data_IF_000627255493
#
_entry.id   IF_000627255493
#
_cell.length_a   1.000
_cell.length_b   1.000
_cell.length_c   1.000
_cell.angle_alpha   90.00
_cell.angle_beta   90.00
_cell.angle_gamma   90.00
#
_symmetry.space_group_name_H-M   'P 1'
#
loop_
_entity.id
_entity.type
_entity.pdbx_description
1 polymer ?
#
# COMPACT_ATOMS: atom_id res chain seq x y z
N UNK A 1 11.62 14.92 -6.81
CA UNK A 1 10.86 15.56 -7.40
C UNK A 1 10.70 16.53 -6.20
N UNK A 2 9.21 16.45 -5.22
CA UNK A 2 8.95 16.89 -4.04
C UNK A 2 10.22 17.69 -3.64
N UNK A 3 11.02 17.15 -2.48
CA UNK A 3 12.46 17.34 -1.77
C UNK A 3 12.84 18.01 -2.57
N UNK A 4 13.49 17.98 -3.97
CA UNK A 4 14.37 18.74 -5.00
C UNK A 4 13.49 19.81 -5.07
N UNK A 5 12.45 20.02 -5.62
CA UNK A 5 11.63 21.46 -5.61
C UNK A 5 11.66 21.82 -4.99
N UNK A 6 11.04 21.52 -3.80
CA UNK A 6 10.93 22.16 -2.36
C UNK A 6 12.21 22.92 -2.17
N UNK A 7 13.44 22.29 -2.14
CA UNK A 7 14.45 23.01 -1.93
C UNK A 7 15.23 24.21 -2.09
N UNK A 8 14.88 24.01 -4.20
CA UNK A 8 15.17 24.30 -4.94
C UNK A 8 14.40 26.01 -4.79
N UNK A 9 13.06 25.86 -4.70
CA UNK A 9 12.36 26.94 -4.58
C UNK A 9 12.20 27.66 -3.03
N UNK A 10 13.30 27.25 -2.08
CA UNK A 10 13.99 28.02 -1.23
C UNK A 10 15.02 28.16 -1.05
N UNK A 11 15.67 28.10 -2.77
CA UNK A 11 16.79 28.79 -3.10
C UNK A 11 18.03 28.22 -2.73
N UNK A 12 18.04 26.58 -3.14
CA UNK A 12 19.01 26.17 -2.88
C UNK A 12 19.30 25.32 -4.48
N UNK A 13 20.61 25.83 -4.61
CA UNK A 13 21.12 24.73 -6.06
C UNK A 13 21.11 23.43 -6.01
N UNK A 14 19.97 23.13 -6.76
CA UNK A 14 20.07 21.30 -6.05
C UNK A 14 20.09 20.48 -7.59
N UNK A 15 20.84 19.48 -7.28
CA UNK A 15 21.40 18.23 -8.45
C UNK A 15 20.19 17.01 -7.85
N UNK A 16 19.37 16.46 -9.01
CA UNK A 16 18.70 15.81 -8.76
C UNK A 16 19.49 14.32 -9.54
N UNK A 17 19.74 13.11 -8.49
CA UNK A 17 20.27 11.94 -9.56
C UNK A 17 18.95 10.90 -8.84
N UNK A 18 19.06 10.27 -10.11
CA UNK A 18 18.14 9.32 -10.74
C UNK A 18 18.86 7.86 -11.22
N UNK A 19 18.92 7.16 -10.66
CA UNK A 19 19.39 5.45 -11.64
C UNK A 19 19.21 5.29 -12.71
N UNK A 20 17.47 5.60 -12.56
CA UNK A 20 16.66 4.73 -14.25
C UNK A 20 16.82 5.79 -15.42
N UNK A 21 16.77 5.26 -16.43
CA UNK A 21 16.79 6.39 -17.12
C UNK A 21 15.56 7.31 -17.32
N UNK A 22 14.52 7.13 -16.73
CA UNK A 22 13.31 8.39 -16.48
C UNK A 22 13.52 8.48 -14.85
N UNK A 23 12.61 9.76 -14.42
CA UNK A 23 12.26 9.78 -13.23
C UNK A 23 10.84 9.20 -12.88
N UNK A 24 10.51 9.10 -11.85
CA UNK A 24 9.11 8.69 -11.53
C UNK A 24 8.50 7.34 -12.02
N UNK A 25 8.94 6.46 -12.36
CA UNK A 25 8.62 5.16 -13.35
C UNK A 25 7.98 4.53 -11.95
N UNK A 26 7.78 4.48 -10.96
CA UNK A 26 6.87 3.95 -9.64
C UNK A 26 6.01 4.65 -9.56
N UNK A 27 5.66 6.20 -9.82
CA UNK A 27 4.46 6.59 -9.43
C UNK A 27 3.61 7.07 -10.79
N UNK A 28 4.01 6.70 -11.70
CA UNK A 28 3.61 6.36 -13.02
C UNK A 28 2.51 4.56 -12.68
N UNK A 29 2.83 4.10 -12.36
CA UNK A 29 2.56 2.64 -11.90
C UNK A 29 1.20 2.58 -11.26
N UNK A 30 0.86 3.77 -9.87
CA UNK A 30 0.01 3.75 -8.77
C UNK A 30 -0.74 3.59 -9.49
N UNK A 31 -1.76 3.40 -8.34
CA UNK A 31 -3.58 3.13 -8.59
C UNK A 31 -3.79 2.66 -10.01
N UNK A 32 -2.90 1.59 -10.71
CA UNK A 32 -3.32 1.46 -11.74
C UNK A 32 -3.10 1.90 -13.04
N UNK A 33 -2.23 3.05 -12.97
CA UNK A 33 -2.17 4.02 -13.59
C UNK A 33 -2.82 5.39 -13.60
N UNK A 34 -3.30 5.12 -12.53
CA UNK A 34 -4.54 6.79 -12.15
C UNK A 34 -3.67 7.27 -11.08
N UNK A 35 -2.77 7.38 -10.09
CA UNK A 35 -2.03 7.91 -9.35
C UNK A 35 -3.35 8.25 -8.12
N UNK A 36 -3.72 7.21 -7.24
CA UNK A 36 -3.83 7.88 -5.78
C UNK A 36 -3.41 8.63 -4.79
N UNK A 37 -3.12 9.73 -5.57
CA UNK A 37 -1.87 10.74 -4.46
C UNK A 37 -2.23 10.88 -3.18
N UNK A 38 -3.04 10.98 -2.40
CA UNK A 38 -3.79 11.14 -1.30
C UNK A 38 -5.02 10.80 -0.95
N UNK A 39 -5.71 11.14 -0.17
CA UNK A 39 -7.20 10.67 0.77
C UNK A 39 -7.96 12.03 1.42
N UNK A 40 -8.74 11.86 0.88
CA UNK A 40 -10.19 13.14 1.39
C UNK A 40 -10.51 12.88 2.83
N UNK A 41 -10.26 12.55 3.64
CA UNK A 41 -10.26 12.26 5.45
C UNK A 41 -9.39 13.69 5.91
N UNK A 42 -10.20 13.81 7.35
CA UNK A 42 -9.26 14.92 7.76
C UNK A 42 -7.99 14.12 8.33
N UNK A 43 -6.65 14.90 8.06
CA UNK A 43 -5.62 14.95 8.31
C UNK A 43 -5.35 14.10 9.99
N UNK A 44 -6.20 14.82 11.03
CA UNK A 44 -6.06 13.80 12.00
C UNK A 44 -6.32 12.35 12.04
N UNK A 45 -6.94 11.65 11.19
CA UNK A 45 -7.25 10.32 11.01
C UNK A 45 -6.12 9.65 10.62
N UNK A 46 -5.14 10.37 9.52
CA UNK A 46 -4.05 10.08 8.89
C UNK A 46 -3.45 8.69 9.51
N UNK A 47 -3.03 9.33 11.09
CA UNK A 47 -1.69 8.72 11.76
C UNK A 47 -2.42 6.98 11.90
N UNK A 48 -3.80 6.83 11.74
CA UNK A 48 -4.16 5.34 12.03
C UNK A 48 -4.16 4.71 11.27
N UNK A 49 -3.76 5.37 9.80
CA UNK A 49 -3.75 4.16 8.72
C UNK A 49 -1.90 4.11 8.27
N UNK A 50 -1.24 4.39 8.60
CA UNK A 50 0.31 3.93 9.39
C UNK A 50 0.77 3.29 10.67
N UNK A 51 -0.04 2.57 11.32
CA UNK A 51 0.18 1.85 12.27
C UNK A 51 0.76 2.61 13.29
N UNK A 52 1.11 1.81 14.08
CA UNK A 52 2.18 2.37 15.24
C UNK A 52 3.11 3.35 14.98
N UNK A 53 3.68 3.73 13.69
CA UNK A 53 4.77 4.56 13.13
C UNK A 53 3.92 5.95 12.82
N UNK A 54 3.07 5.71 12.50
CA UNK A 54 1.98 7.12 12.55
C UNK A 54 1.94 8.09 12.95
N UNK A 55 2.02 8.37 14.41
CA UNK A 55 2.59 9.52 15.37
C UNK A 55 3.71 10.26 14.73
N UNK A 56 4.86 9.63 14.23
CA UNK A 56 6.12 10.09 13.57
C UNK A 56 5.84 11.01 12.46
N UNK A 57 4.49 11.60 11.89
CA UNK A 57 3.95 12.08 11.12
C UNK A 57 3.33 13.11 11.42
N UNK A 58 3.03 13.47 12.66
CA UNK A 58 2.42 14.58 12.90
C UNK A 58 2.73 15.94 13.03
N UNK A 59 3.86 16.31 13.34
CA UNK A 59 4.90 17.01 12.68
C UNK A 59 5.14 17.51 10.91
N UNK A 60 5.05 16.51 10.39
CA UNK A 60 5.32 16.60 9.02
C UNK A 60 3.77 16.88 8.24
N UNK A 61 2.71 16.15 8.95
CA UNK A 61 1.33 16.73 8.12
C UNK A 61 1.16 18.03 8.72
N UNK A 62 1.58 18.45 9.84
CA UNK A 62 1.26 19.76 10.13
C UNK A 62 1.72 20.85 9.40
N UNK A 63 3.08 20.78 8.76
CA UNK A 63 4.03 21.53 7.99
C UNK A 63 3.53 21.50 6.16
N UNK A 64 2.70 20.03 5.93
CA UNK A 64 2.35 19.71 4.11
C UNK A 64 1.29 18.89 4.60
N UNK A 65 0.05 19.22 4.70
CA UNK A 65 -1.10 18.45 4.59
C UNK A 65 -1.52 17.89 3.64
N UNK A 66 -2.74 16.86 3.50
CA UNK A 66 -3.36 16.31 2.00
C UNK A 66 -3.61 17.74 1.83
N UNK A 67 -4.68 18.38 2.38
CA UNK A 67 -5.06 19.71 1.40
C UNK A 67 -4.13 20.89 1.02
N UNK A 68 -2.90 20.90 1.22
CA UNK A 68 -1.58 21.36 0.91
C UNK A 68 -1.15 20.92 -0.16
N UNK A 69 -1.47 19.53 -0.37
CA UNK A 69 -0.48 18.63 -1.63
C UNK A 69 -1.78 18.77 -2.97
N UNK A 70 -3.14 18.60 -2.41
CA UNK A 70 -4.22 18.68 -2.90
C UNK A 70 -4.18 20.47 -3.79
N UNK A 71 -3.90 21.56 -3.17
CA UNK A 71 -3.64 22.97 -3.83
C UNK A 71 -2.53 22.96 -4.91
N UNK A 72 -1.63 22.34 -3.83
CA UNK A 72 -0.27 22.26 -5.01
C UNK A 72 -0.40 22.31 -6.53
N UNK A 73 -1.46 20.69 -6.60
CA UNK A 73 -1.55 20.65 -7.52
C UNK A 73 -2.46 21.18 -8.61
N UNK A 74 -3.73 21.51 -7.67
CA UNK A 74 -4.44 22.57 -8.33
C UNK A 74 -3.83 24.22 -8.64
N UNK A 75 -2.57 24.00 -8.24
CA UNK A 75 -2.17 25.50 -8.40
C UNK A 75 -1.13 25.41 -9.60
N UNK A 76 -0.62 24.34 -9.91
CA UNK A 76 -0.49 23.69 -11.39
C UNK A 76 -0.75 23.15 -12.64
N UNK A 77 -2.44 23.44 -12.66
CA UNK A 77 -3.40 23.15 -13.32
C UNK A 77 -4.00 21.63 -13.35
N UNK A 78 -3.68 20.74 -12.45
CA UNK A 78 -4.35 19.32 -12.41
C UNK A 78 -5.42 19.40 -10.64
N UNK A 79 -6.71 19.20 -11.76
CA UNK A 79 -7.71 19.26 -11.00
C UNK A 79 -7.93 17.76 -10.54
N UNK A 80 -8.56 17.82 -9.50
CA UNK A 80 -8.54 16.23 -8.70
C UNK A 80 -10.01 15.69 -8.01
N UNK A 81 -10.50 14.34 -8.60
CA UNK A 81 -11.74 13.80 -8.31
C UNK A 81 -11.26 12.99 -6.75
N UNK A 82 -12.68 13.04 -6.42
CA UNK A 82 -12.68 11.67 -5.12
C UNK A 82 -13.44 10.74 -5.95
N UNK A 83 -12.80 9.64 -5.54
CA UNK A 83 -13.31 8.18 -5.56
C UNK A 83 -13.83 7.56 -4.21
N UNK A 84 -13.95 6.18 -4.20
CA UNK A 84 -14.46 5.32 -2.84
C UNK A 84 -13.77 5.70 -1.65
N UNK A 85 -13.80 5.79 -0.62
CA UNK A 85 -13.44 5.86 0.44
C UNK A 85 -12.04 6.40 0.47
N UNK A 86 -13.01 7.84 -0.12
CA UNK A 86 -11.47 9.38 0.01
C UNK A 86 -10.36 9.31 -0.64
N UNK A 87 -10.35 8.03 -1.41
CA UNK A 87 -9.39 8.36 -2.47
C UNK A 87 -9.53 9.25 -3.64
N UNK A 88 -8.04 9.93 -3.51
CA UNK A 88 -7.70 10.89 -4.74
C UNK A 88 -6.91 11.11 -5.80
N UNK A 89 -7.62 11.38 -6.94
CA UNK A 89 -6.93 11.18 -8.10
C UNK A 89 -7.45 12.70 -9.17
N UNK A 90 -6.27 12.56 -10.00
CA UNK A 90 -6.45 13.65 -11.06
C UNK A 90 -7.66 13.27 -11.53
N UNK A 91 -8.34 14.27 -12.15
CA UNK A 91 -10.15 14.61 -12.96
C UNK A 91 -9.38 13.52 -14.21
N UNK A 92 -8.69 13.75 -15.16
CA UNK A 92 -8.47 12.33 -16.25
C UNK A 92 -7.90 11.09 -15.85
N UNK A 93 -8.01 10.78 -14.40
CA UNK A 93 -7.34 9.64 -14.07
C UNK A 93 -6.29 8.79 -14.77
N UNK A 94 -5.40 10.12 -14.80
CA UNK A 94 -3.31 9.71 -15.39
C UNK A 94 -2.82 10.22 -14.35
N UNK A 95 -1.88 9.01 -14.46
CA UNK A 95 -0.80 9.43 -13.60
C UNK A 95 0.06 10.20 -13.84
N UNK A 96 0.28 10.34 -15.47
CA UNK A 96 1.23 10.65 -16.07
C UNK A 96 0.60 12.11 -15.79
N UNK A 97 -0.22 13.05 -15.43
CA UNK A 97 -1.01 14.11 -15.25
C UNK A 97 -0.23 15.15 -14.01
N UNK A 98 -0.48 14.41 -12.82
CA UNK A 98 0.69 14.02 -11.71
C UNK A 98 2.26 14.13 -11.77
N UNK A 99 2.82 13.49 -12.62
CA UNK A 99 4.01 13.43 -12.74
C UNK A 99 4.44 14.72 -13.99
N UNK A 100 3.64 15.24 -14.61
CA UNK A 100 4.51 16.45 -15.34
C UNK A 100 4.20 17.47 -14.52
N UNK A 101 2.93 17.38 -13.94
CA UNK A 101 2.75 18.58 -12.58
C UNK A 101 4.44 18.53 -11.70
N UNK A 102 4.40 17.62 -11.80
CA UNK A 102 5.73 17.20 -10.36
C UNK A 102 7.59 17.52 -11.71
N UNK A 103 7.12 17.54 -13.01
CA UNK A 103 8.52 17.71 -13.49
C UNK A 103 8.74 19.25 -14.10
N UNK A 104 7.69 19.89 -14.40
CA UNK A 104 7.81 21.03 -14.26
C UNK A 104 8.24 21.62 -13.57
N UNK A 105 7.36 21.42 -12.11
CA UNK A 105 7.78 22.03 -10.66
C UNK A 105 9.17 22.13 -10.42
N UNK A 106 9.49 20.99 -10.78
CA UNK A 106 11.26 20.90 -10.47
C UNK A 106 12.00 21.65 -11.69
N UNK A 107 11.50 21.75 -12.97
CA UNK A 107 12.28 22.46 -14.38
C UNK A 107 11.91 23.75 -13.76
N UNK A 108 11.12 24.62 -13.76
CA UNK A 108 10.61 26.08 -13.19
C UNK A 108 11.50 26.21 -12.17
N UNK A 109 12.16 25.55 -10.97
CA UNK A 109 13.41 25.99 -9.94
C UNK A 109 14.75 25.77 -10.54
N UNK A 110 14.52 24.90 -11.90
CA UNK A 110 16.40 24.91 -12.40
C UNK A 110 16.79 24.14 -11.41
N UNK A 111 16.26 23.07 -11.42
CA UNK A 111 16.68 21.51 -10.25
C UNK A 111 17.55 20.80 -11.42
N UNK A 112 19.28 20.94 -11.48
CA UNK A 112 19.77 20.27 -12.41
C UNK A 112 19.42 18.53 -12.26
N UNK A 113 18.53 17.88 -13.44
CA UNK A 113 18.45 16.62 -13.13
C UNK A 113 19.18 15.45 -14.03
N UNK A 114 19.95 14.47 -13.22
CA UNK A 114 20.98 13.64 -14.03
C UNK A 114 20.21 12.18 -14.33
N UNK A 115 19.66 11.40 -15.33
CA UNK A 115 19.28 10.27 -15.18
C UNK A 115 20.39 9.04 -15.31
N UNK A 116 20.28 8.13 -15.27
CA UNK A 116 21.39 7.12 -15.30
C UNK A 116 22.43 7.40 -14.45
N UNK A 117 21.97 7.74 -13.50
CA UNK A 117 23.11 8.46 -12.16
C UNK A 117 22.85 7.65 -10.90
N UNK A 118 23.35 6.00 -10.67
CA UNK A 118 23.05 5.87 -9.44
C UNK A 118 23.93 6.12 -8.45
N UNK A 119 23.60 6.31 -7.30
CA UNK A 119 24.50 7.19 -6.17
C UNK A 119 25.02 5.06 -5.51
N UNK A 120 26.07 5.58 -5.15
CA UNK A 120 26.84 4.00 -4.31
C UNK A 120 26.85 4.71 -2.98
N UNK A 121 27.54 5.57 -2.57
CA UNK A 121 27.68 6.01 -1.13
C UNK A 121 27.79 7.41 -0.81
N UNK A 122 27.78 8.30 0.20
CA UNK A 122 27.51 9.12 1.00
C UNK A 122 28.91 9.48 1.20
N UNK A 123 29.82 10.70 1.43
CA UNK A 123 31.22 10.71 2.21
C UNK A 123 30.89 11.30 3.57
N UNK A 124 31.40 11.11 4.36
CA UNK A 124 31.07 11.79 5.72
C UNK A 124 32.31 12.14 6.59
N UNK A 125 32.52 13.54 6.49
CA UNK A 125 33.64 13.89 7.65
C UNK A 125 33.05 15.05 8.21
N UNK A 126 33.76 14.66 9.79
CA UNK A 126 33.14 14.70 11.16
C UNK A 126 31.56 15.00 11.60
N UNK A 127 31.31 13.88 10.63
CA UNK A 127 29.80 13.50 11.05
C UNK A 127 29.24 14.57 10.15
N UNK A 128 29.80 15.21 9.18
CA UNK A 128 28.83 16.02 8.21
C UNK A 128 28.80 15.29 6.69
N UNK A 129 27.90 15.53 6.26
CA UNK A 129 27.71 15.02 4.49
C UNK A 129 28.69 16.09 3.63
N UNK A 130 29.50 15.21 3.02
CA UNK A 130 30.30 16.29 2.53
C UNK A 130 30.20 16.12 0.61
N UNK A 131 30.37 14.97 0.58
CA UNK A 131 30.09 14.02 -1.20
C UNK A 131 28.75 13.17 -1.32
N UNK A 132 27.89 13.01 -2.26
CA UNK A 132 27.45 11.78 -2.92
C UNK A 132 28.37 11.25 -4.03
N UNK A 133 28.97 9.52 -4.31
CA UNK A 133 29.66 9.35 -4.82
C UNK A 133 28.64 8.42 -5.96
N UNK A 134 29.04 8.55 -7.20
CA UNK A 134 28.12 7.40 -8.05
C UNK A 134 29.22 6.69 -8.58
N UNK A 135 29.02 5.85 -9.55
CA UNK A 135 29.86 5.22 -10.49
C UNK A 135 30.94 6.06 -11.50
N UNK A 136 30.47 7.30 -11.94
CA UNK A 136 31.28 7.75 -12.97
C UNK A 136 31.88 9.12 -12.42
N UNK A 137 31.14 9.64 -11.30
CA UNK A 137 31.40 10.96 -10.42
C UNK A 137 31.62 10.88 -8.95
N UNK A 138 31.91 11.98 -8.53
CA UNK A 138 31.79 12.53 -7.23
C UNK A 138 31.43 14.18 -7.04
N UNK A 139 29.79 14.09 -6.58
CA UNK A 139 29.29 15.42 -6.49
C UNK A 139 29.34 16.28 -4.81
N UNK A 140 30.27 17.28 -4.31
CA UNK A 140 30.15 17.91 -3.66
C UNK A 140 28.79 18.32 -3.07
N UNK A 141 28.65 18.39 -2.36
CA UNK A 141 27.17 18.98 -1.54
C UNK A 141 27.61 19.49 -0.13
N UNK A 142 27.04 20.27 0.33
CA UNK A 142 26.44 20.60 1.47
C UNK A 142 25.30 20.28 2.41
N UNK A 143 24.39 19.34 1.73
CA UNK A 143 23.60 18.48 2.21
C UNK A 143 23.23 17.46 1.11
N UNK A 144 22.90 16.31 1.80
CA UNK A 144 22.09 15.48 0.73
C UNK A 144 20.40 15.04 1.59
N UNK A 145 19.62 14.32 0.50
CA UNK A 145 18.82 14.03 0.49
C UNK A 145 18.38 13.06 0.07
N UNK A 146 18.53 11.52 0.98
CA UNK A 146 18.58 10.11 0.78
C UNK A 146 16.69 9.86 0.38
N UNK A 147 16.20 9.77 -1.15
CA UNK A 147 14.90 9.53 -1.46
C UNK A 147 14.97 8.44 -2.64
N UNK A 148 15.32 7.50 -1.85
CA UNK A 148 15.56 6.01 -2.93
C UNK A 148 13.86 5.25 -3.27
N UNK A 149 13.60 5.09 -2.25
CA UNK A 149 12.18 5.07 -2.23
C UNK A 149 12.56 3.35 -1.08
N UNK A 150 11.95 1.77 -1.26
CA UNK A 150 12.43 0.89 -0.66
C UNK A 150 12.63 -0.15 -1.39
N UNK A 151 12.04 -1.60 -1.95
CA UNK A 151 12.45 -2.55 -2.43
C UNK A 151 11.45 -3.35 -2.94
N UNK A 152 10.60 -2.76 -3.15
CA UNK A 152 9.14 -3.37 -4.01
C UNK A 152 9.32 -2.67 -5.06
N UNK A 153 8.69 -3.77 -6.33
CA UNK A 153 8.68 -3.19 -7.51
C UNK A 153 10.37 -3.24 -8.60
N UNK A 154 11.21 -3.68 -8.42
CA UNK A 154 12.57 -3.46 -8.62
C UNK A 154 13.05 -2.88 -9.62
N UNK A 155 11.86 -3.16 -10.94
CA UNK A 155 12.13 -2.47 -12.83
C UNK A 155 12.03 -1.24 -12.43
N UNK A 156 11.21 -0.56 -11.45
CA UNK A 156 11.20 0.78 -11.01
C UNK A 156 12.41 1.54 -10.38
N UNK A 157 13.20 1.05 -10.20
CA UNK A 157 14.60 1.63 -9.68
C UNK A 157 14.59 1.34 -8.08
N UNK A 158 13.35 0.94 -7.67
CA UNK A 158 13.26 0.83 -6.02
C UNK A 158 14.44 -0.66 -5.40
N UNK A 159 15.14 -0.71 -5.34
CA UNK A 159 16.01 -2.16 -4.79
C UNK A 159 16.67 -1.94 -3.93
N UNK A 160 16.49 -0.82 -2.90
CA UNK A 160 16.96 -1.37 -1.71
C UNK A 160 18.37 -0.35 -1.40
N UNK A 161 18.92 0.40 -2.51
CA UNK A 161 20.10 0.75 -2.49
C UNK A 161 20.59 1.78 -1.72
N UNK A 162 19.71 2.99 -1.30
CA UNK A 162 19.37 3.40 0.33
C UNK A 162 19.51 2.94 1.56
N UNK A 163 19.02 1.52 1.31
CA UNK A 163 19.28 0.90 3.10
C UNK A 163 20.68 0.58 3.36
N UNK A 164 21.45 0.27 2.20
CA UNK A 164 22.67 -0.16 1.88
C UNK A 164 23.89 0.95 2.01
N UNK A 165 23.64 2.58 1.26
CA UNK A 165 24.11 3.44 1.88
C UNK A 165 23.90 3.68 2.82
N UNK A 166 22.80 3.87 3.50
CA UNK A 166 22.39 4.19 4.70
C UNK A 166 22.88 3.77 6.11
N UNK A 167 22.99 2.66 6.21
CA UNK A 167 23.73 1.30 6.84
C UNK A 167 25.15 1.20 6.77
N UNK A 168 25.19 1.78 5.93
CA UNK A 168 27.12 1.82 6.21
C UNK A 168 27.73 2.87 6.57
N UNK A 169 26.76 4.11 6.90
CA UNK A 169 27.15 5.75 7.18
C UNK A 169 26.43 5.22 8.93
N UNK A 170 25.88 3.84 9.58
CA UNK A 170 26.10 3.77 10.91
C UNK A 170 24.44 3.65 11.21
N UNK A 171 23.89 4.64 10.70
CA UNK A 171 22.00 4.30 10.43
C UNK A 171 21.31 2.88 10.81
N UNK A 172 20.65 2.53 11.59
CA UNK A 172 19.95 0.76 11.70
C UNK A 172 18.56 0.84 10.62
N UNK A 173 19.06 -0.37 9.86
CA UNK A 173 17.49 0.17 9.06
C UNK A 173 16.56 -1.40 9.99
N UNK A 174 15.03 -1.28 9.97
CA UNK A 174 14.65 -2.05 10.70
C UNK A 174 14.17 -2.62 9.23
N UNK A 175 14.18 -4.35 9.34
CA UNK A 175 13.72 -5.54 8.85
C UNK A 175 13.02 -5.53 7.75
N UNK A 176 13.23 -5.12 6.46
CA UNK A 176 12.41 -4.85 4.90
C UNK A 176 11.34 -5.76 4.72
N UNK A 177 10.44 -5.82 5.02
CA UNK A 177 9.39 -6.91 4.50
C UNK A 177 7.95 -6.59 3.37
N UNK A 178 7.40 -7.09 2.82
CA UNK A 178 6.30 -6.98 1.86
C UNK A 178 5.45 -6.44 2.70
N UNK A 179 4.80 -5.68 1.71
CA UNK A 179 3.11 -4.78 1.99
C UNK A 179 2.36 -4.46 1.30
N UNK A 180 1.26 -4.98 1.67
CA UNK A 180 0.35 -4.48 0.35
C UNK A 180 0.33 -5.08 -0.51
N UNK A 181 0.54 -6.62 -0.63
CA UNK A 181 0.70 -7.48 -1.19
C UNK A 181 -0.26 -8.33 -1.27
N UNK A 182 -0.71 -9.68 -2.41
CA UNK A 182 -1.57 -10.64 -2.27
C UNK A 182 -0.49 -11.68 -1.23
N UNK A 183 -1.58 -12.79 -1.11
CA UNK A 183 -1.47 -13.79 0.43
C UNK A 183 -2.00 -14.96 -0.66
N UNK A 184 -1.12 -15.96 -0.38
CA UNK A 184 -1.22 -17.38 -1.19
C UNK A 184 -2.15 -18.16 -0.48
N UNK A 185 -2.48 -19.17 -0.93
CA UNK A 185 -3.78 -19.99 -0.35
C UNK A 185 -3.51 -21.59 -0.71
N UNK A 186 -3.98 -22.56 -0.28
CA UNK A 186 -4.15 -23.62 -0.82
C UNK A 186 -4.58 -24.00 -2.40
N UNK A 187 -4.41 -25.25 -2.80
CA UNK A 187 -4.43 -25.75 -4.31
C UNK A 187 -5.99 -25.50 -4.52
N UNK A 188 -6.65 -26.17 -3.45
CA UNK A 188 -7.82 -26.35 -3.62
C UNK A 188 -8.91 -25.28 -4.19
N UNK A 189 -8.46 -23.99 -3.53
CA UNK A 189 -9.11 -22.88 -3.34
C UNK A 189 -8.66 -22.01 -4.92
N UNK A 190 -7.83 -21.96 -5.15
CA UNK A 190 -6.73 -21.59 -6.31
C UNK A 190 -7.75 -22.30 -7.58
N UNK A 191 -7.95 -23.41 -7.49
CA UNK A 191 -8.55 -24.80 -8.88
C UNK A 191 -10.00 -23.88 -8.61
N UNK A 192 -10.93 -23.79 -7.47
CA UNK A 192 -12.20 -23.87 -7.91
C UNK A 192 -12.51 -22.16 -8.02
N UNK A 193 -11.72 -21.28 -7.51
CA UNK A 193 -12.39 -19.94 -7.07
C UNK A 193 -11.28 -18.98 -7.60
N UNK A 194 -10.23 -18.83 -8.42
CA UNK A 194 -9.53 -18.18 -9.11
C UNK A 194 -10.49 -17.54 -10.12
N UNK A 195 -9.96 -15.98 -10.41
CA UNK A 195 -10.56 -14.96 -11.33
C UNK A 195 -12.25 -14.57 -11.13
N UNK A 196 -12.61 -14.96 -9.47
CA UNK A 196 -13.88 -14.55 -8.83
C UNK A 196 -13.35 -13.04 -8.38
N UNK A 197 -14.06 -12.13 -8.62
CA UNK A 197 -14.24 -10.81 -7.86
C UNK A 197 -15.47 -10.80 -7.06
N UNK A 198 -15.30 -10.49 -5.58
CA UNK A 198 -16.13 -10.28 -4.48
C UNK A 198 -15.87 -9.01 -4.35
N UNK A 199 -17.07 -7.96 -4.93
CA UNK A 199 -17.38 -6.54 -4.21
C UNK A 199 -16.92 -6.21 -2.76
N UNK A 200 -17.64 -6.93 -2.05
CA UNK A 200 -17.86 -6.17 -0.47
C UNK A 200 -17.69 -8.04 0.18
N UNK A 201 -16.97 -8.14 0.93
CA UNK A 201 -17.17 -8.79 1.85
C UNK A 201 -16.49 -8.32 3.44
N UNK A 202 -16.60 -8.96 4.71
CA UNK A 202 -16.00 -8.81 5.53
C UNK A 202 -14.61 -10.07 6.04
N UNK A 203 -13.50 -9.72 6.06
CA UNK A 203 -12.04 -11.02 6.56
C UNK A 203 -11.34 -10.36 7.64
N UNK A 204 -11.79 -11.77 8.18
CA UNK A 204 -10.89 -11.75 9.67
C UNK A 204 -9.59 -12.58 9.32
N UNK A 205 -8.54 -11.77 9.69
CA UNK A 205 -6.95 -12.43 9.97
C UNK A 205 -6.97 -13.30 10.97
N UNK A 206 -6.82 -14.45 11.29
CA UNK A 206 -6.28 -15.08 12.30
C UNK A 206 -4.76 -16.10 12.10
N UNK A 207 -3.87 -15.14 13.14
CA UNK A 207 -2.60 -16.16 13.05
C UNK A 207 -2.43 -16.50 14.44
N UNK A 208 -2.61 -18.34 14.41
CA UNK A 208 -3.02 -19.39 15.43
C UNK A 208 -4.39 -19.09 15.73
N UNK A 209 -4.70 -18.64 17.11
CA UNK A 209 -5.68 -18.67 17.47
C UNK A 209 -6.19 -17.19 18.23
N UNK A 210 -5.30 -16.19 17.50
CA UNK A 210 -5.75 -15.01 17.92
C UNK A 210 -6.12 -14.07 16.42
N UNK A 211 -7.18 -13.58 16.90
CA UNK A 211 -7.60 -12.32 15.74
C UNK A 211 -6.54 -11.22 15.57
N UNK A 212 -5.95 -10.88 14.53
CA UNK A 212 -4.91 -9.66 14.20
C UNK A 212 -5.80 -8.26 13.64
N UNK A 213 -7.30 -8.87 12.94
CA UNK A 213 -7.37 -7.89 12.60
C UNK A 213 -8.87 -8.12 11.69
N UNK A 214 -9.57 -7.34 11.49
CA UNK A 214 -11.06 -7.70 11.16
C UNK A 214 -11.41 -6.24 9.35
N UNK A 215 -11.53 -6.29 8.86
CA UNK A 215 -11.39 -5.44 7.44
C UNK A 215 -12.67 -5.71 6.16
N UNK A 216 -13.29 -4.66 5.87
CA UNK A 216 -14.00 -5.00 4.66
C UNK A 216 -13.88 -4.61 3.66
N UNK A 217 -14.21 -5.14 2.26
CA UNK A 217 -14.09 -4.06 1.30
C UNK A 217 -14.11 -5.03 0.34
N UNK A 218 -13.30 -4.77 -0.87
CA UNK A 218 -13.20 -5.91 -2.21
C UNK A 218 -12.41 -6.91 -2.22
N UNK A 219 -12.59 -8.09 -2.42
CA UNK A 219 -11.73 -9.26 -2.62
C UNK A 219 -11.59 -9.90 -3.58
N UNK A 220 -10.21 -10.40 -4.37
CA UNK A 220 -9.91 -11.03 -5.74
C UNK A 220 -9.76 -12.62 -5.38
N UNK A 221 -10.05 -13.72 -5.86
CA UNK A 221 -9.27 -15.02 -5.86
C UNK A 221 -8.47 -14.76 -6.70
N UNK A 222 -6.97 -15.46 -7.04
CA UNK A 222 -6.42 -15.47 -8.02
C UNK A 222 -5.90 -16.59 -8.23
N UNK A 223 -4.75 -17.04 -9.34
CA UNK A 223 -4.37 -18.20 -9.19
C UNK A 223 -3.12 -18.51 -8.76
N UNK A 224 -2.78 -17.49 -7.47
CA UNK A 224 -2.06 -17.68 -6.19
C UNK A 224 -2.69 -18.17 -5.27
N UNK A 225 -3.69 -17.53 -4.69
CA UNK A 225 -4.60 -17.16 -3.32
C UNK A 225 -5.23 -16.27 -3.61
N UNK A 226 -5.09 -14.77 -3.08
CA UNK A 226 -6.12 -13.72 -1.94
C UNK A 226 -5.76 -12.85 -2.88
N UNK A 227 -6.25 -11.74 -3.33
CA UNK A 227 -5.70 -10.63 -3.55
C UNK A 227 -7.11 -9.23 -3.47
N UNK A 228 -6.70 -8.29 -3.80
CA UNK A 228 -8.20 -7.05 -3.48
C UNK A 228 -7.53 -6.13 -2.08
N UNK A 229 -8.65 -4.94 -2.51
CA UNK A 229 -7.85 -3.81 -1.68
C UNK A 229 -7.51 -4.78 0.08
N UNK A 230 -9.16 -5.40 0.68
CA UNK A 230 -9.24 -5.63 2.12
C UNK A 230 -7.69 -6.61 2.23
N UNK A 231 -7.48 -8.36 1.27
CA UNK A 231 -6.54 -8.51 1.58
C UNK A 231 -5.35 -7.49 1.13
N UNK A 232 -5.21 -6.86 0.75
CA UNK A 232 -3.77 -6.03 0.39
C UNK A 232 -3.60 -5.65 1.86
N UNK A 233 -4.36 -5.14 2.41
CA UNK A 233 -4.24 -4.13 3.37
C UNK A 233 -3.93 -5.17 4.74
N UNK A 234 -4.85 -6.52 5.08
CA UNK A 234 -4.51 -7.26 5.98
C UNK A 234 -3.24 -8.11 6.00
N UNK A 235 -2.46 -7.91 4.65
CA UNK A 235 -1.42 -8.30 4.57
C UNK A 235 0.13 -7.60 5.02
N UNK A 236 0.05 -6.58 5.08
CA UNK A 236 0.79 -5.93 6.10
C UNK A 236 1.01 -6.34 7.62
N UNK A 237 0.14 -7.34 8.03
CA UNK A 237 -0.20 -7.95 9.37
C UNK A 237 0.62 -9.16 9.31
N UNK A 238 0.69 -9.93 7.94
CA UNK A 238 1.50 -11.38 8.06
C UNK A 238 2.65 -10.66 8.02
N UNK A 239 3.69 -11.75 9.00
CA UNK A 239 5.23 -11.79 8.99
C UNK A 239 6.02 -12.88 7.82
N UNK A 240 7.26 -12.42 7.35
CA UNK A 240 7.74 -13.88 6.67
C UNK A 240 7.79 -14.58 7.77
N UNK A 241 7.73 -14.28 9.23
CA UNK A 241 8.71 -15.33 10.24
C UNK A 241 6.83 -15.95 10.43
N UNK A 242 5.82 -15.91 10.32
CA UNK A 242 4.21 -16.56 10.60
C UNK A 242 4.20 -17.67 9.78
N UNK A 243 5.19 -17.52 8.19
CA UNK A 243 4.85 -18.80 7.16
C UNK A 243 4.66 -20.17 8.02
N UNK A 244 5.08 -20.43 8.70
CA UNK A 244 5.01 -22.40 9.60
C UNK A 244 3.78 -21.95 10.48
N UNK A 245 3.21 -20.79 10.88
CA UNK A 245 2.23 -21.01 11.88
C UNK A 245 0.63 -21.30 10.74
N UNK A 246 -0.46 -20.93 11.91
CA UNK A 246 -1.57 -21.02 11.04
C UNK A 246 -2.30 -20.23 10.56
N UNK A 247 -1.63 -19.32 9.59
CA UNK A 247 -2.80 -18.16 9.10
C UNK A 247 -4.15 -18.77 8.56
N UNK A 248 -5.09 -18.25 8.77
CA UNK A 248 -6.37 -18.26 8.22
C UNK A 248 -6.99 -17.04 7.81
N UNK A 249 -7.55 -17.23 6.94
CA UNK A 249 -8.83 -16.35 6.89
C UNK A 249 -10.10 -16.25 7.01
N UNK A 250 -11.10 -16.11 7.68
CA UNK A 250 -12.74 -16.12 7.80
C UNK A 250 -13.46 -14.74 7.00
N UNK A 251 -14.06 -15.41 6.18
CA UNK A 251 -14.55 -14.51 4.60
C UNK A 251 -16.16 -14.79 5.33
N UNK A 252 -16.45 -13.66 5.55
CA UNK A 252 -18.14 -13.26 5.44
C UNK A 252 -18.54 -12.68 4.36
N UNK A 253 -19.43 -13.52 3.60
CA UNK A 253 -19.49 -12.93 1.86
C UNK A 253 -21.12 -11.90 2.09
N UNK A 254 -21.63 -12.01 2.88
CA UNK A 254 -23.26 -11.37 3.08
C UNK A 254 -22.91 -10.67 4.32
N UNK A 255 -22.09 -10.10 4.68
CA UNK A 255 -22.04 -9.06 5.97
C UNK A 255 -22.87 -7.53 6.33
N UNK A 256 -23.55 -7.52 5.49
CA UNK A 256 -24.47 -6.77 5.42
C UNK A 256 -25.31 -7.09 6.10
N UNK A 257 -25.98 -8.46 6.28
CA UNK A 257 -27.01 -9.15 6.50
C UNK A 257 -27.00 -10.02 7.86
N UNK A 258 -27.58 -10.06 8.59
CA UNK A 258 -27.84 -11.05 9.93
C UNK A 258 -28.53 -12.49 9.64
N UNK A 259 -27.66 -13.42 10.08
CA UNK A 259 -28.19 -14.81 9.42
C UNK A 259 -29.77 -15.37 9.58
N UNK A 260 -30.82 -14.37 10.04
CA UNK A 260 -32.06 -14.47 10.04
C UNK A 260 -32.38 -13.86 8.97
N UNK A 261 -32.15 -12.69 8.19
CA UNK A 261 -32.18 -11.91 7.06
C UNK A 261 -32.13 -13.02 5.81
N UNK A 262 -30.61 -13.43 5.70
CA UNK A 262 -30.47 -14.75 4.73
C UNK A 262 -31.26 -15.74 4.78
N UNK A 263 -31.37 -16.09 6.00
CA UNK A 263 -32.22 -17.33 6.40
C UNK A 263 -33.79 -17.39 5.48
N UNK A 264 -34.28 -16.05 5.65
CA UNK A 264 -35.68 -15.89 5.11
C UNK A 264 -35.59 -15.65 3.84
N UNK A 265 -34.49 -14.98 3.08
CA UNK A 265 -34.44 -14.57 1.51
C UNK A 265 -34.21 -16.13 0.95
N UNK A 266 -33.23 -17.07 1.63
CA UNK A 266 -32.71 -18.21 1.25
C UNK A 266 -34.13 -19.44 1.34
N UNK A 267 -35.04 -19.07 2.36
CA UNK A 267 -36.16 -20.02 2.09
C UNK A 267 -36.98 -19.41 1.72
N UNK A 268 -37.55 -18.29 1.31
CA UNK A 268 -38.52 -18.08 0.03
C UNK A 268 -38.38 -17.83 -1.01
N UNK A 269 -37.15 -18.47 -1.75
CA UNK A 269 -36.44 -18.54 -2.93
C UNK A 269 -36.65 -20.05 -3.08
N UNK A 270 -36.28 -20.78 -2.04
CA UNK A 270 -36.13 -22.02 -2.01
C UNK A 270 -38.10 -22.37 -1.60
N UNK A 271 -38.91 -21.99 -1.50
CA UNK A 271 -40.74 -22.24 -1.69
C UNK A 271 -40.83 -21.78 -3.54
N UNK A 272 -40.00 -20.86 -3.78
CA UNK A 272 -40.65 -20.16 -5.17
C UNK A 272 -39.81 -21.41 -6.27
N UNK A 273 -38.68 -21.79 -5.87
CA UNK A 273 -37.76 -22.28 -6.97
C UNK A 273 -37.45 -24.13 -6.40
N UNK A 274 -38.32 -24.61 -5.70
CA UNK A 274 -37.73 -25.50 -5.13
C UNK A 274 -37.50 -27.07 -5.92
N UNK A 275 -37.69 -27.15 -7.13
CA UNK A 275 -37.67 -27.93 -8.21
C UNK A 275 -36.22 -27.71 -8.63
N UNK A 276 -35.66 -26.79 -8.65
CA UNK A 276 -34.27 -26.50 -8.88
C UNK A 276 -33.63 -27.15 -8.43
N UNK A 277 -32.05 -26.94 -8.77
CA UNK A 277 -31.12 -27.67 -8.05
C UNK A 277 -30.14 -26.74 -7.01
N UNK A 278 -30.05 -27.06 -5.98
CA UNK A 278 -29.79 -26.08 -4.82
C UNK A 278 -28.47 -25.42 -5.03
N UNK A 279 -27.49 -25.05 -6.12
CA UNK A 279 -26.34 -25.08 -6.88
C UNK A 279 -26.88 -23.43 -7.48
N UNK A 280 -27.78 -23.72 -8.13
CA UNK A 280 -28.55 -22.65 -8.94
C UNK A 280 -29.21 -21.62 -8.28
N UNK A 281 -30.12 -21.93 -6.98
CA UNK A 281 -30.95 -20.94 -6.10
C UNK A 281 -30.28 -20.59 -5.34
N UNK A 282 -28.98 -20.73 -4.85
CA UNK A 282 -27.95 -20.40 -4.37
C UNK A 282 -27.14 -19.33 -5.42
N UNK A 283 -26.83 -19.59 -6.33
CA UNK A 283 -26.42 -18.69 -7.15
C UNK A 283 -27.14 -17.49 -7.80
N UNK A 284 -28.08 -17.45 -7.36
CA UNK A 284 -28.96 -16.24 -7.23
C UNK A 284 -28.77 -14.86 -5.96
N UNK A 285 -27.85 -15.48 -5.18
CA UNK A 285 -27.16 -14.78 -4.28
C UNK A 285 -25.65 -14.31 -4.54
N UNK A 286 -25.06 -15.26 -5.54
CA UNK A 286 -23.58 -15.15 -5.69
C UNK A 286 -23.14 -15.72 -6.42
N UNK A 287 -21.89 -15.57 -6.83
CA UNK A 287 -21.17 -16.29 -8.35
C UNK A 287 -21.14 -17.85 -7.79
N UNK A 288 -21.87 -18.29 -9.07
CA UNK A 288 -21.89 -19.67 -9.03
C UNK A 288 -20.89 -20.74 -8.76
N UNK A 289 -19.33 -20.61 -8.96
CA UNK A 289 -18.66 -21.15 -8.46
C UNK A 289 -18.17 -20.95 -7.20
N UNK A 290 -18.87 -20.32 -6.45
CA UNK A 290 -18.71 -19.85 -4.66
C UNK A 290 -19.94 -20.73 -4.44
N UNK A 291 -21.25 -20.30 -4.73
CA UNK A 291 -22.53 -21.11 -4.75
C UNK A 291 -22.15 -22.70 -4.53
N UNK A 292 -21.18 -23.81 -5.37
CA UNK A 292 -21.02 -24.90 -6.03
C UNK A 292 -20.32 -25.15 -4.20
N UNK A 293 -19.00 -24.52 -4.50
CA UNK A 293 -17.88 -24.40 -3.85
C UNK A 293 -18.24 -24.44 -2.11
N UNK A 294 -19.78 -23.82 -1.26
CA UNK A 294 -20.17 -23.59 -0.01
C UNK A 294 -20.98 -25.17 -0.21
N UNK A 295 -22.01 -25.34 -1.52
CA UNK A 295 -22.23 -26.55 -1.48
C UNK A 295 -21.52 -28.05 -0.84
N UNK A 296 -20.86 -27.62 -1.91
CA UNK A 296 -19.42 -28.96 -1.34
C UNK A 296 -18.76 -28.83 -0.17
N UNK A 297 -18.82 -27.58 0.19
CA UNK A 297 -18.19 -27.65 1.75
C UNK A 297 -19.55 -27.74 3.14
N UNK A 298 -20.53 -27.56 2.77
CA UNK A 298 -22.07 -28.54 3.66
C UNK A 298 -21.93 -30.13 3.46
N UNK A 299 -21.18 -30.55 2.75
CA UNK A 299 -21.57 -32.15 2.34
C UNK A 299 -23.02 -32.21 1.98
N UNK A 300 -23.32 -31.82 1.23
CA UNK A 300 -24.38 -31.30 0.74
C UNK A 300 -23.96 -31.93 -0.98
N UNK A 301 -25.38 -32.73 -1.60
CA UNK A 301 -25.14 -33.14 -3.11
C UNK A 301 -25.55 -32.12 -4.10
N UNK A 302 -24.06 -31.89 -5.06
CA UNK A 302 -24.65 -30.71 -5.99
C UNK A 302 -25.77 -31.13 -7.12
N UNK A 303 -26.81 -32.46 -6.79
CA UNK A 303 -27.65 -32.67 -7.74
C UNK A 303 -28.75 -32.37 -6.50
N UNK A 304 -28.63 -32.35 -5.13
CA UNK A 304 -29.94 -31.89 -4.14
C UNK A 304 -30.91 -30.81 -5.23
N UNK A 305 -32.54 -30.76 -5.14
CA UNK A 305 -33.14 -29.95 -5.29
C UNK A 305 -33.48 -28.73 -3.96
N UNK A 306 -33.51 -27.89 -4.11
CA UNK A 306 -34.42 -27.20 -3.02
C UNK A 306 -35.10 -27.40 -2.31
N UNK A 307 -36.39 -28.52 -2.54
CA UNK A 307 -37.11 -28.81 -1.92
C UNK A 307 -36.48 -30.19 -1.13
N UNK A 308 -35.42 -30.62 -1.31
CA UNK A 308 -34.70 -31.35 -0.45
C UNK A 308 -34.25 -31.00 0.59
N UNK A 309 -33.76 -29.87 0.42
CA UNK A 309 -33.21 -28.76 1.43
C UNK A 309 -33.78 -28.84 3.26
N UNK A 310 -33.34 -29.99 4.00
CA UNK A 310 -33.78 -29.74 5.41
C UNK A 310 -33.32 -28.53 6.12
N UNK A 311 -34.00 -27.82 7.70
CA UNK A 311 -33.39 -26.94 7.85
C UNK A 311 -32.38 -26.56 8.34
N UNK A 312 -31.55 -28.12 8.89
CA UNK A 312 -30.00 -28.26 9.17
C UNK A 312 -29.60 -28.11 8.28
N UNK A 313 -29.51 -28.50 6.97
CA UNK A 313 -28.65 -28.23 5.77
C UNK A 313 -28.84 -26.64 4.95
N UNK A 314 -29.82 -26.17 5.47
CA UNK A 314 -30.27 -24.83 5.49
C UNK A 314 -29.01 -24.49 6.34
N UNK A 315 -28.93 -24.07 7.93
CA UNK A 315 -28.31 -23.68 8.86
C UNK A 315 -26.92 -23.72 8.03
N UNK A 316 -26.68 -24.99 8.32
CA UNK A 316 -25.25 -25.26 7.92
C UNK A 316 -24.47 -24.34 6.31
N UNK A 317 -25.51 -23.85 5.02
CA UNK A 317 -25.31 -23.21 4.29
C UNK A 317 -25.17 -21.72 4.62
N UNK A 318 -25.83 -21.35 5.65
CA UNK A 318 -26.08 -19.92 6.29
C UNK A 318 -24.85 -19.77 7.14
N UNK A 319 -24.17 -20.71 7.81
CA UNK A 319 -23.28 -20.44 8.86
C UNK A 319 -21.98 -20.20 7.63
N UNK A 320 -22.27 -21.22 6.69
CA UNK A 320 -20.65 -20.83 5.68
C UNK A 320 -20.77 -19.54 4.88
N UNK A 321 -22.09 -19.20 4.43
CA UNK A 321 -21.79 -17.43 4.11
C UNK A 321 -21.75 -16.65 4.71
N UNK A 322 -21.62 -16.49 6.01
CA UNK A 322 -20.87 -16.14 7.20
C UNK A 322 -20.01 -16.15 7.64
N UNK A 323 -19.15 -17.00 7.42
CA UNK A 323 -17.81 -17.61 7.96
C UNK A 323 -17.30 -18.66 7.13
N UNK A 324 -17.14 -18.71 6.27
CA UNK A 324 -15.78 -19.17 5.21
C UNK A 324 -14.10 -19.24 5.60
N UNK A 325 -13.93 -20.90 6.02
CA UNK A 325 -12.06 -20.39 6.64
C UNK A 325 -11.83 -20.88 5.53
N UNK A 326 -10.66 -20.01 5.06
CA UNK A 326 -9.49 -20.29 4.64
C UNK A 326 -8.16 -19.95 4.70
N UNK A 327 -7.36 -21.82 4.26
CA UNK A 327 -5.89 -21.39 4.71
C UNK A 327 -5.04 -20.60 3.66
N UNK A 328 -4.41 -19.83 4.61
CA UNK A 328 -3.03 -19.11 4.14
C UNK A 328 -2.03 -19.58 4.02
N UNK A 329 -0.89 -19.86 2.99
CA UNK A 329 0.46 -20.22 3.17
C UNK A 329 1.81 -19.13 3.17
N UNK A 330 0.89 -17.98 3.70
CA UNK A 330 1.78 -16.86 3.66
C UNK A 330 2.19 -15.44 2.13
N UNK A 331 2.82 -15.15 1.98
CA UNK A 331 2.51 -13.47 1.41
C UNK A 331 3.36 -13.79 0.21
N UNK A 332 3.30 -12.82 -1.09
CA UNK A 332 3.84 -13.09 -2.09
C UNK A 332 5.12 -12.26 -1.84
N UNK A 333 6.00 -12.38 -2.86
CA UNK A 333 7.35 -11.91 -2.56
C UNK A 333 7.51 -10.32 -2.55
N UNK A 334 8.87 -9.59 -2.00
CA UNK A 334 8.79 -8.17 -2.20
C UNK A 334 8.29 -7.77 -3.27
N UNK A 335 9.17 -8.01 -4.23
CA UNK A 335 9.41 -7.41 -5.90
C UNK A 335 7.49 -7.95 -6.43
N UNK A 336 6.87 -8.08 -5.59
CA UNK A 336 5.31 -8.15 -6.46
C UNK A 336 4.58 -7.42 -5.40
N UNK A 337 5.66 -6.86 -4.18
CA UNK A 337 4.46 -5.88 -3.00
C UNK A 337 4.12 -4.56 -3.23
N UNK A 338 3.15 -3.82 -3.17
CA UNK A 338 3.16 -2.17 -3.53
C UNK A 338 4.39 -1.37 -2.86
N UNK A 339 4.38 -1.89 -1.21
CA UNK A 339 5.16 -1.05 -0.64
C UNK A 339 6.11 -1.93 0.44
N UNK A 340 7.43 -1.27 0.25
CA UNK A 340 8.07 -2.19 1.60
C UNK A 340 7.46 -2.16 2.82
N UNK A 341 7.70 -2.41 3.98
CA UNK A 341 7.43 -2.20 5.49
C UNK A 341 8.98 -2.46 5.94
N UNK A 342 9.21 -1.78 7.03
CA UNK A 342 10.88 -1.56 7.26
C UNK A 342 11.36 -0.46 6.81
N UNK A 343 12.43 -0.19 6.88
CA UNK A 343 12.97 1.25 6.51
C UNK A 343 14.42 1.42 7.95
N UNK A 344 14.66 2.61 7.56
CA UNK A 344 15.51 3.35 8.11
C UNK A 344 14.77 3.98 9.22
N UNK A 345 15.09 3.80 10.79
CA UNK A 345 15.04 3.52 12.24
C UNK A 345 14.36 5.18 12.33
N UNK A 346 13.25 5.54 12.54
CA UNK A 346 12.47 6.37 12.67
C UNK A 346 13.16 7.17 14.14
N UNK A 347 13.67 6.08 15.05
CA UNK A 347 14.47 6.77 16.74
C UNK A 347 15.64 7.90 15.90
N UNK A 348 16.15 7.33 14.81
CA UNK A 348 17.47 8.66 14.36
C UNK A 348 16.86 9.34 13.43
N UNK A 349 15.77 9.64 13.00
CA UNK A 349 15.36 10.64 12.32
C UNK A 349 14.26 11.96 12.90
N UNK A 350 14.97 13.16 12.81
CA UNK A 350 13.90 14.21 13.46
C UNK A 350 12.85 14.08 12.29
N UNK A 351 11.66 14.30 13.13
CA UNK A 351 10.20 14.37 12.27
C UNK A 351 9.81 15.64 11.76
N UNK A 352 10.45 16.82 12.75
CA UNK A 352 10.04 17.76 12.40
C UNK A 352 11.37 18.56 10.83
N UNK A 353 11.94 17.90 10.62
CA UNK A 353 12.79 18.35 9.90
C UNK A 353 13.40 17.12 8.62
N UNK A 354 13.26 15.94 9.00
CA UNK A 354 13.25 14.81 8.41
C UNK A 354 15.02 14.67 8.41
N UNK A 355 15.84 15.71 8.81
CA UNK A 355 16.81 15.48 9.33
C UNK A 355 17.65 13.99 9.72
N UNK A 356 18.58 13.32 9.56
CA UNK A 356 19.43 12.66 10.80
C UNK A 356 19.95 12.79 12.02
N UNK A 357 19.54 12.46 12.52
CA UNK A 357 20.19 12.79 14.30
C UNK A 357 21.83 12.31 14.72
N UNK A 358 22.37 11.24 13.53
CA UNK A 358 23.60 10.68 13.38
C UNK A 358 24.61 11.97 12.94
N UNK A 359 23.58 12.24 11.42
CA UNK A 359 25.17 12.67 10.55
C UNK A 359 24.41 14.07 10.40
N UNK A 360 25.30 15.49 10.26
CA UNK A 360 24.44 16.72 10.01
C UNK A 360 24.12 16.48 8.55
N UNK A 361 23.25 17.06 8.48
CA UNK A 361 23.35 17.81 6.83
C UNK A 361 22.41 16.37 6.11
N UNK A 362 22.29 15.47 6.61
CA UNK A 362 21.63 14.43 5.51
C UNK A 362 20.17 14.33 6.03
N UNK A 363 19.61 13.95 5.41
CA UNK A 363 17.77 13.92 5.39
C UNK A 363 17.72 12.70 4.51
N UNK A 364 16.57 12.06 5.11
CA UNK A 364 15.83 10.91 4.47
C UNK A 364 14.42 11.28 4.55
N UNK A 365 13.68 10.79 2.99
CA UNK A 365 12.16 10.86 2.96
C UNK A 365 11.50 9.66 1.85
N UNK A 366 10.51 9.86 1.93
CA UNK A 366 9.50 9.16 1.26
C UNK A 366 10.10 7.08 2.01
N UNK A 367 9.60 6.08 1.15
CA UNK A 367 9.49 4.64 1.62
C UNK A 367 11.12 4.44 1.87
N UNK A 368 11.79 4.87 2.16
CA UNK A 368 13.15 4.59 2.63
C UNK A 368 12.84 4.80 3.73
N UNK A 369 12.38 5.45 4.77
CA UNK A 369 12.06 5.44 6.22
C UNK A 369 11.51 4.76 6.48
N UNK A 370 10.74 4.34 7.87
CA UNK A 370 10.13 2.96 8.33
C UNK A 370 8.97 3.24 8.77
N UNK A 371 8.00 3.95 7.27
CA UNK A 371 6.71 4.64 7.62
C UNK A 371 5.86 3.69 5.99
N UNK A 372 5.08 2.85 6.30
CA UNK A 372 4.22 2.21 5.69
C UNK A 372 2.67 2.25 6.12
N UNK A 373 1.66 2.68 4.91
CA UNK A 373 0.47 2.93 5.03
C UNK A 373 -0.14 1.96 4.41
N UNK A 374 -1.15 1.71 5.13
CA UNK A 374 -2.47 1.14 4.44
C UNK A 374 -2.57 1.16 3.03
N UNK A 375 -3.36 0.66 2.41
CA UNK A 375 -3.90 0.87 0.26
C UNK A 375 -4.91 2.57 0.67
N UNK A 376 -4.81 3.10 -0.46
CA UNK A 376 -5.36 4.48 -0.44
C UNK A 376 -5.37 5.99 -0.51
N UNK A 377 -4.22 6.10 -0.64
CA UNK A 377 -3.38 7.34 -1.21
C UNK A 377 -2.10 7.68 0.22
N UNK A 378 -2.16 7.14 1.06
CA UNK A 378 -1.62 7.53 2.42
C UNK A 378 -0.06 7.45 2.19
N UNK A 379 0.68 5.86 1.35
CA UNK A 379 1.76 5.93 1.13
C UNK A 379 2.18 7.26 -0.23
N UNK A 380 1.55 7.84 -0.52
CA UNK A 380 2.22 8.96 -1.65
C UNK A 380 2.08 10.35 -0.97
N UNK A 381 1.23 10.14 0.03
CA UNK A 381 0.69 11.31 1.06
C UNK A 381 2.11 11.38 1.72
N UNK A 382 2.15 10.42 2.90
CA UNK A 382 3.53 10.44 3.07
C UNK A 382 5.04 10.94 2.44
N UNK A 383 5.56 10.10 1.17
CA UNK A 383 6.58 10.50 0.68
C UNK A 383 6.12 12.21 -0.09
N UNK A 384 5.33 12.50 -0.24
CA UNK A 384 5.48 14.22 -0.37
C UNK A 384 5.49 14.73 0.25
N UNK A 385 4.76 14.56 1.20
CA UNK A 385 4.81 15.63 2.81
C UNK A 385 6.47 15.57 3.58
N UNK A 386 6.85 13.99 3.71
CA UNK A 386 8.39 14.20 4.44
C UNK A 386 9.18 14.28 2.66
N UNK A 387 9.10 14.63 1.99
CA UNK A 387 10.02 15.26 0.80
C UNK A 387 9.87 16.70 1.13
N UNK A 388 8.77 17.64 1.08
CA UNK A 388 8.54 19.01 1.10
C UNK A 388 9.53 19.20 2.30
N UNK A 389 9.18 18.82 3.70
CA UNK A 389 9.72 19.33 4.67
C UNK A 389 11.39 18.99 4.82
N UNK A 390 11.74 18.09 4.01
CA UNK A 390 13.14 17.23 4.24
C UNK A 390 13.86 18.29 3.16
N UNK A 391 13.08 18.67 2.06
CA UNK A 391 13.82 20.11 0.82
C UNK A 391 13.85 21.39 1.88
N UNK A 392 12.95 21.66 2.42
CA UNK A 392 12.77 22.97 3.24
C UNK A 392 14.07 22.94 4.28
N UNK A 393 14.26 21.69 4.59
CA UNK A 393 15.42 21.80 6.21
C UNK A 393 16.25 21.86 5.41
N UNK A 394 17.05 21.29 4.08
CA UNK A 394 18.07 20.76 3.58
C UNK A 394 18.71 22.45 3.35
N UNK A 395 17.38 23.13 2.33
CA UNK A 395 18.22 24.21 1.76
C UNK A 395 18.38 25.48 2.97
N UNK A 396 17.87 25.24 4.22
CA UNK A 396 17.68 26.24 5.28
C UNK A 396 19.28 26.09 5.97
N UNK A 397 19.88 24.70 5.80
CA UNK A 397 21.12 24.48 6.65
C UNK A 397 21.92 25.24 5.14
N UNK A 398 22.01 25.14 4.14
CA UNK A 398 23.02 25.42 3.08
C UNK A 398 23.20 26.67 3.24
N UNK A 399 22.27 27.26 3.33
CA UNK A 399 22.18 29.07 3.95
C UNK A 399 22.48 29.75 4.58
N UNK A 400 22.65 28.84 5.89
CA UNK A 400 23.43 29.53 7.17
C UNK A 400 24.52 29.11 6.86
#
# INVERSE_FOLDING_TARGET
MMAAGQAANNGAEVILLEKMPALGRKLLLTGNGRCNFTNNRDIDEFYEYYGKNGQFLRNVFARFSNRDLIDFFKSQGVDTTIGENGNIFPDTGRSKDIFNCLLDFIQEQKVQILTNWPAKSVTIENNIVVDVVTNTEVFKCNSAIIATGGCSYPKTGSTGDGYKIINAIGHAVVPVRPGLVPLTGEELVIRKLHGISLPKVKVRLYIKDTMLAEHWGAMLFTNFGFSGPVILDLSCLVRPEHKDENIRLYIDLMPDYTKNEIDRAFLKCIHEHGRMNIVNILSSFLPLRIASFIIELCSISASMTGSEVSRGMRSKIIDKLGNIEFKVRGVRPLEEAMITIGGVALSEINPKTMASKLIKNLYLCGEIIDIAGVSGGYNLQAAFSTGYVAGESAAMTVRA
#
